data_IF_195523474797
#
_entry.id   IF_195523474797
#
_cell.length_a   1.000
_cell.length_b   1.000
_cell.length_c   1.000
_cell.angle_alpha   90.00
_cell.angle_beta   90.00
_cell.angle_gamma   90.00
#
_symmetry.space_group_name_H-M   'P 1'
#
loop_
_entity.id
_entity.type
_entity.pdbx_description
1 polymer ?
#
# COMPACT_ATOMS: atom_id res chain seq x y z
N UNK A 1 6.57 19.19 8.00
CA UNK A 1 6.30 18.17 7.28
C UNK A 1 6.68 18.34 5.66
N UNK A 2 6.81 17.44 5.31
CA UNK A 2 7.05 17.10 3.95
C UNK A 2 6.55 16.33 2.94
N UNK A 3 6.35 16.63 1.62
CA UNK A 3 6.45 17.28 1.09
C UNK A 3 5.82 18.31 1.57
N UNK A 4 5.61 19.88 0.48
CA UNK A 4 5.46 21.74 0.88
C UNK A 4 3.92 21.30 0.63
N UNK A 5 2.80 21.94 1.22
CA UNK A 5 1.63 21.79 1.94
C UNK A 5 0.82 21.50 0.60
N UNK A 6 1.01 22.43 -0.58
CA UNK A 6 0.07 22.13 -1.94
C UNK A 6 0.16 20.74 -1.88
N UNK A 7 1.55 20.01 -1.77
CA UNK A 7 1.56 18.16 -2.17
C UNK A 7 1.36 17.20 -1.15
N UNK A 8 0.73 17.56 0.15
CA UNK A 8 -0.27 17.11 0.82
C UNK A 8 -1.58 16.83 0.91
N UNK A 9 -2.20 15.63 1.22
CA UNK A 9 -3.37 15.50 0.84
C UNK A 9 -3.92 14.88 2.49
N UNK A 10 -4.82 15.52 3.18
CA UNK A 10 -4.91 15.57 3.85
C UNK A 10 -5.93 14.65 4.58
N UNK A 11 -7.46 14.59 3.46
CA UNK A 11 -8.25 13.75 3.45
C UNK A 11 -8.52 12.30 3.38
N UNK A 12 -8.97 12.10 5.07
CA UNK A 12 -8.80 10.81 5.20
C UNK A 12 -9.37 9.97 4.30
N UNK A 13 -10.62 9.63 3.67
CA UNK A 13 -11.23 9.55 2.64
C UNK A 13 -10.42 9.13 0.87
N UNK A 14 -9.33 10.06 0.90
CA UNK A 14 -8.92 9.75 -0.30
C UNK A 14 -7.61 8.79 0.25
N UNK A 15 -6.47 9.07 1.32
CA UNK A 15 -5.79 8.22 1.77
C UNK A 15 -6.77 7.00 1.67
N UNK A 16 -7.53 6.22 2.66
CA UNK A 16 -8.52 4.84 2.37
C UNK A 16 -8.51 4.65 0.88
N UNK A 17 -9.08 5.60 -0.18
CA UNK A 17 -8.98 5.13 -1.21
C UNK A 17 -8.12 4.17 -2.00
N UNK A 18 -6.95 4.83 -1.58
CA UNK A 18 -5.05 4.63 -2.34
C UNK A 18 -4.87 3.25 -1.32
N UNK A 19 -5.27 3.30 0.22
CA UNK A 19 -5.22 1.83 0.74
C UNK A 19 -5.69 0.57 0.10
N UNK A 20 -6.79 0.91 -0.42
CA UNK A 20 -7.90 -0.09 -0.63
C UNK A 20 -7.87 -0.60 -2.33
N UNK A 21 -7.32 0.97 -2.80
CA UNK A 21 -6.90 -0.03 -4.45
C UNK A 21 -5.40 -0.07 -4.44
N UNK A 22 -4.44 0.11 -3.63
CA UNK A 22 -3.22 -0.54 -3.91
C UNK A 22 -3.23 -1.13 -2.46
N UNK A 23 -3.08 -2.06 -2.26
CA UNK A 23 -3.16 -2.69 -0.65
C UNK A 23 -1.98 -3.72 -0.46
N UNK A 24 -0.91 -3.62 -1.13
CA UNK A 24 0.38 -4.05 -0.95
C UNK A 24 0.79 -3.00 -0.70
N UNK A 25 1.56 -2.95 0.98
CA UNK A 25 1.82 -1.93 1.41
C UNK A 25 3.49 -2.30 1.93
N UNK A 26 4.33 -1.70 1.85
CA UNK A 26 5.72 -1.66 2.50
C UNK A 26 6.04 -1.69 3.91
N UNK A 27 5.90 -2.43 4.92
CA UNK A 27 6.16 -2.55 6.08
C UNK A 27 7.31 -2.43 6.95
N UNK A 28 7.47 -1.07 7.07
CA UNK A 28 9.53 -0.85 7.58
C UNK A 28 8.75 -1.28 9.65
N UNK A 29 9.98 -1.94 9.57
CA UNK A 29 10.20 -1.85 11.45
C UNK A 29 12.10 -1.41 11.79
N UNK A 30 12.37 -0.76 12.23
CA UNK A 30 13.74 -0.82 12.91
C UNK A 30 13.75 -1.89 14.00
N UNK A 31 14.81 -2.88 13.94
CA UNK A 31 15.80 -3.17 15.03
C UNK A 31 17.20 -3.16 15.22
N UNK A 32 17.55 -2.76 15.80
CA UNK A 32 19.38 -2.78 16.43
C UNK A 32 19.48 -1.51 15.66
N UNK A 33 18.76 -0.37 15.22
CA UNK A 33 19.29 0.65 14.41
C UNK A 33 19.49 -0.06 13.02
N UNK A 34 18.60 -1.43 12.23
CA UNK A 34 19.07 -1.75 10.94
C UNK A 34 16.72 -1.80 10.81
N UNK A 35 17.04 -1.24 9.40
CA UNK A 35 15.49 -1.17 8.83
C UNK A 35 15.38 -2.98 8.48
N UNK A 36 13.77 -3.40 8.79
CA UNK A 36 13.67 -4.65 8.53
C UNK A 36 12.56 -3.78 7.64
N UNK A 37 12.10 -4.72 6.26
CA UNK A 37 11.36 -4.62 5.07
C UNK A 37 9.95 -5.30 4.94
N UNK A 38 9.33 -5.36 4.65
CA UNK A 38 8.64 -7.05 3.85
C UNK A 38 7.67 -5.95 3.05
N UNK A 39 6.99 -6.50 1.79
CA UNK A 39 5.76 -6.03 1.22
C UNK A 39 4.70 -6.74 2.27
N UNK A 40 4.00 -6.55 2.43
CA UNK A 40 2.81 -7.75 3.16
C UNK A 40 1.44 -6.71 2.17
N UNK A 41 0.24 -7.74 1.63
CA UNK A 41 -1.26 -7.23 1.89
C UNK A 41 -1.71 -7.02 2.98
N UNK A 42 -2.41 -5.53 3.03
CA UNK A 42 -3.41 -5.04 4.36
C UNK A 42 -4.56 -4.69 3.74
N UNK A 43 -5.51 -5.13 4.48
CA UNK A 43 -6.68 -4.52 4.71
C UNK A 43 -7.10 -3.66 5.71
N UNK A 44 -7.92 -2.77 5.23
CA UNK A 44 -8.57 -1.48 5.92
C UNK A 44 -9.59 -1.87 6.73
N UNK A 45 -10.45 -2.08 7.49
CA UNK A 45 -11.31 -2.00 8.24
C UNK A 45 -11.78 -1.87 9.51
N UNK A 46 -12.47 -1.18 9.86
CA UNK A 46 -12.47 -0.66 11.23
C UNK A 46 -11.98 0.26 11.78
N UNK A 47 -11.34 1.20 10.83
CA UNK A 47 -9.91 1.95 11.05
C UNK A 47 -8.73 1.31 11.80
N UNK A 48 -8.70 -0.26 11.65
CA UNK A 48 -7.21 -0.23 11.43
C UNK A 48 -7.18 -1.54 9.87
N UNK A 49 -5.48 -1.64 10.10
CA UNK A 49 -5.12 -2.36 9.27
C UNK A 49 -4.97 -3.85 9.70
N UNK A 50 -5.23 -4.70 8.84
CA UNK A 50 -5.15 -6.47 8.51
C UNK A 50 -4.31 -6.85 8.23
N UNK A 51 -3.60 -7.92 8.86
CA UNK A 51 -2.60 -8.41 7.43
C UNK A 51 -1.74 -9.76 8.33
N UNK A 52 -1.23 -10.58 7.61
CA UNK A 52 -0.37 -11.35 8.23
C UNK A 52 0.63 -11.32 7.66
N UNK A 53 1.83 -12.51 7.84
CA UNK A 53 3.11 -12.77 7.97
C UNK A 53 3.69 -13.76 8.03
N UNK A 54 4.95 -14.40 7.43
CA UNK A 54 5.96 -15.75 7.98
C UNK A 54 6.03 -15.74 8.92
N UNK A 55 5.76 -16.46 9.51
CA UNK A 55 6.12 -16.87 11.06
C UNK A 55 7.45 -16.54 11.37
N UNK A 56 8.79 -16.74 10.29
CA UNK A 56 9.92 -16.71 10.21
C UNK A 56 10.42 -15.82 10.33
N UNK A 57 9.71 -14.84 9.55
CA UNK A 57 9.81 -13.30 9.05
C UNK A 57 10.37 -11.97 10.11
N UNK A 58 11.82 -12.10 10.55
CA UNK A 58 12.60 -11.19 11.16
C UNK A 58 11.93 -10.13 12.08
N UNK A 59 10.78 -9.55 11.30
CA UNK A 59 9.64 -8.30 12.03
C UNK A 59 8.89 -8.99 12.79
N UNK A 60 8.78 -10.47 13.06
CA UNK A 60 8.35 -10.97 13.75
C UNK A 60 8.47 -10.61 15.63
N UNK A 61 9.44 -10.65 15.48
CA UNK A 61 9.83 -10.35 16.72
C UNK A 61 9.84 -8.76 17.37
N UNK A 62 10.39 -8.05 16.23
CA UNK A 62 9.94 -6.11 16.96
C UNK A 62 8.47 -6.44 17.12
N UNK A 63 7.27 -7.33 15.96
CA UNK A 63 5.83 -6.93 16.03
C UNK A 63 5.76 -7.32 17.49
N UNK A 64 6.63 -8.44 18.70
CA UNK A 64 6.28 -8.57 19.90
C UNK A 64 6.35 -7.58 21.16
N UNK A 65 7.77 -7.23 20.60
CA UNK A 65 8.40 -5.60 21.61
C UNK A 65 8.23 -4.19 21.36
N UNK A 66 8.15 -3.84 20.02
CA UNK A 66 8.76 -2.04 20.20
C UNK A 66 7.51 -2.12 19.58
N UNK A 67 6.76 -2.87 18.69
CA UNK A 67 5.17 -2.47 18.37
C UNK A 67 4.96 -1.33 17.12
N UNK A 68 6.08 -1.02 16.96
CA UNK A 68 5.86 0.61 16.28
C UNK A 68 6.66 0.17 15.12
N UNK A 69 5.44 0.61 13.93
CA UNK A 69 5.86 0.37 12.13
C UNK A 69 5.39 1.43 11.55
N UNK A 70 6.14 1.78 10.58
CA UNK A 70 5.43 3.10 9.61
C UNK A 70 5.31 2.15 8.04
N UNK A 71 4.57 3.10 7.33
CA UNK A 71 4.06 2.36 6.26
C UNK A 71 3.87 2.55 4.85
N UNK A 72 3.99 2.33 3.98
CA UNK A 72 3.79 3.08 2.00
C UNK A 72 3.23 2.46 1.60
N UNK A 73 1.97 2.93 1.37
CA UNK A 73 1.11 2.45 0.45
C UNK A 73 1.48 2.86 -1.28
N UNK A 74 1.53 2.74 -2.27
CA UNK A 74 2.14 3.22 -3.30
C UNK A 74 1.27 3.01 -4.65
N UNK A 75 0.48 4.71 -4.69
CA UNK A 75 -0.69 4.91 -6.31
C UNK A 75 0.15 4.85 -6.96
N UNK A 76 -0.70 5.18 -8.20
CA UNK A 76 0.23 5.32 -9.49
C UNK A 76 1.57 6.82 -9.54
N UNK A 77 2.04 6.42 -10.16
CA UNK A 77 3.53 7.27 -10.44
C UNK A 77 3.34 7.42 -11.75
N UNK A 78 4.58 8.71 -12.33
CA UNK A 78 5.13 8.74 -13.19
C UNK A 78 6.42 9.90 -13.88
N UNK A 79 6.93 9.84 -14.98
CA UNK A 79 7.89 10.75 -15.14
C UNK A 79 6.86 11.65 -15.61
N UNK A 80 7.05 12.91 -15.33
CA UNK A 80 6.85 13.98 -16.43
C UNK A 80 7.59 14.86 -16.98
N UNK A 81 7.06 14.69 -18.36
CA UNK A 81 8.43 15.06 -19.68
C UNK A 81 7.60 16.83 -19.45
N UNK A 82 8.79 18.21 -19.37
CA UNK A 82 8.18 19.05 -19.82
C UNK A 82 7.45 19.49 -21.30
N UNK A 83 7.70 18.62 -22.42
CA UNK A 83 7.22 18.13 -23.76
C UNK A 83 5.55 18.17 -23.59
N UNK A 84 5.35 17.80 -22.88
CA UNK A 84 3.83 17.60 -22.64
C UNK A 84 3.32 18.74 -22.20
N UNK A 85 3.60 19.85 -22.15
CA UNK A 85 3.31 21.19 -21.47
C UNK A 85 3.20 21.94 -22.92
N UNK A 86 2.37 23.05 -22.90
CA UNK A 86 2.28 24.15 -23.69
C UNK A 86 3.12 25.50 -22.99
N UNK A 87 3.44 25.69 -21.61
CA UNK A 87 4.05 26.42 -21.08
C UNK A 87 5.70 25.87 -20.81
N UNK A 88 6.50 26.87 -20.80
CA UNK A 88 7.93 26.48 -19.99
C UNK A 88 7.76 26.09 -18.57
N UNK A 89 8.45 24.48 -18.38
CA UNK A 89 8.23 23.75 -17.47
C UNK A 89 9.82 23.09 -17.37
N UNK A 90 9.86 22.76 -15.59
CA UNK A 90 11.32 21.85 -15.79
C UNK A 90 10.49 20.70 -15.73
N UNK A 91 11.09 19.57 -15.39
CA UNK A 91 10.94 17.78 -15.63
C UNK A 91 10.91 17.60 -14.11
N UNK A 92 10.07 16.98 -14.03
CA UNK A 92 9.65 16.14 -12.81
C UNK A 92 8.84 14.69 -12.39
N UNK A 93 8.81 14.28 -10.87
CA UNK A 93 7.92 12.97 -10.99
C UNK A 93 6.01 13.60 -10.44
N UNK A 94 5.27 12.59 -10.85
CA UNK A 94 4.17 13.21 -10.71
C UNK A 94 3.67 11.64 -9.92
N UNK A 95 3.62 11.05 -8.31
CA UNK A 95 3.07 10.35 -7.59
C UNK A 95 1.82 9.89 -6.43
N UNK A 96 1.12 9.61 -6.30
CA UNK A 96 0.39 9.13 -4.90
C UNK A 96 0.91 8.34 -3.88
N UNK A 97 1.22 8.94 -2.37
CA UNK A 97 1.65 8.00 -1.71
C UNK A 97 1.02 7.88 -0.28
N UNK A 98 0.70 7.46 0.43
CA UNK A 98 0.06 7.06 1.68
C UNK A 98 1.24 6.59 2.58
N UNK A 99 1.74 7.15 3.17
CA UNK A 99 2.34 7.23 4.57
C UNK A 99 1.69 7.14 5.90
N UNK A 100 1.82 5.76 6.69
CA UNK A 100 1.20 5.71 8.17
C UNK A 100 2.15 5.76 9.10
N UNK A 101 1.83 5.69 10.11
CA UNK A 101 2.41 5.25 11.46
C UNK A 101 1.55 4.49 12.09
N UNK A 102 2.03 3.25 12.57
CA UNK A 102 0.84 2.50 13.87
C UNK A 102 1.63 1.97 14.80
N UNK A 103 0.43 1.38 15.41
CA UNK A 103 1.31 0.56 16.80
C UNK A 103 0.38 -1.21 16.23
N UNK A 104 1.39 -1.87 15.79
CA UNK A 104 1.42 -3.23 15.38
C UNK A 104 1.24 -4.13 16.54
N UNK A 105 0.03 -4.87 17.16
CA UNK A 105 -0.48 -6.29 17.85
C UNK A 105 -0.28 -7.69 17.24
N UNK A 106 0.37 -8.36 17.63
CA UNK A 106 -0.16 -9.63 16.67
C UNK A 106 -1.51 -10.60 17.62
N UNK A 107 -2.05 -10.84 16.52
CA UNK A 107 -4.02 -11.32 17.10
C UNK A 107 -3.02 -13.40 16.95
N UNK A 108 -2.97 -14.18 18.32
CA UNK A 108 -2.38 -15.06 18.06
C UNK A 108 -3.93 -16.27 17.74
N UNK A 109 -5.62 -15.93 17.89
CA UNK A 109 -6.16 -16.55 17.58
C UNK A 109 -6.34 -17.23 15.88
N UNK A 110 -6.04 -18.59 15.82
CA UNK A 110 -6.33 -18.62 14.61
C UNK A 110 -8.05 -18.82 14.26
N UNK A 111 -8.67 -18.81 14.76
CA UNK A 111 -9.94 -18.55 14.00
C UNK A 111 -10.14 -17.10 13.74
N UNK A 112 -9.53 -16.32 14.03
CA UNK A 112 -9.81 -14.81 13.52
C UNK A 112 -8.65 -14.70 12.63
N UNK A 113 -7.38 -14.74 12.16
CA UNK A 113 -6.66 -15.32 11.38
C UNK A 113 -7.00 -16.18 10.23
N UNK A 114 -7.85 -17.59 10.35
CA UNK A 114 -8.71 -17.84 9.03
C UNK A 114 -9.68 -16.67 8.86
N UNK A 115 -10.27 -16.43 9.06
CA UNK A 115 -11.15 -15.26 8.63
C UNK A 115 -10.80 -14.31 8.37
N UNK A 116 -9.51 -13.93 8.61
CA UNK A 116 -9.01 -12.50 7.87
C UNK A 116 -8.81 -13.09 6.60
N UNK A 117 -8.13 -13.79 6.41
CA UNK A 117 -7.75 -14.93 5.36
C UNK A 117 -8.38 -14.89 4.03
N UNK A 118 -10.08 -14.98 4.67
CA UNK A 118 -11.09 -15.37 3.61
C UNK A 118 -11.15 -14.18 3.29
N UNK A 119 -11.61 -12.60 4.27
CA UNK A 119 -11.94 -11.54 3.89
C UNK A 119 -11.02 -10.98 3.16
N UNK A 120 -9.76 -11.02 3.29
CA UNK A 120 -8.61 -10.24 2.33
C UNK A 120 -8.91 -11.02 1.01
N UNK A 121 -8.79 -12.50 0.93
CA UNK A 121 -8.97 -12.91 -0.43
C UNK A 121 -10.75 -12.48 -1.33
N UNK A 122 -11.73 -12.68 -0.24
CA UNK A 122 -12.50 -11.74 -0.77
C UNK A 122 -12.76 -10.52 -1.55
N UNK A 123 -12.12 -9.62 -0.65
CA UNK A 123 -11.65 -8.00 -0.83
C UNK A 123 -11.03 -8.19 -2.18
N UNK A 124 -9.47 -8.93 -2.44
CA UNK A 124 -9.00 -8.88 -3.47
C UNK A 124 -9.36 -9.22 -4.65
N UNK A 125 -10.48 -10.13 -4.78
CA UNK A 125 -10.56 -10.62 -5.66
C UNK A 125 -11.66 -9.68 -6.54
N UNK A 126 -12.67 -9.17 -5.48
CA UNK A 126 -13.48 -7.92 -6.42
C UNK A 126 -12.80 -7.45 -7.30
N UNK A 127 -13.79 -6.78 -8.26
CA UNK A 127 -15.30 -6.57 -8.18
C UNK A 127 -15.67 -8.41 -9.06
N UNK A 128 -14.87 -9.23 -9.77
CA UNK A 128 -14.98 -10.41 -10.41
C UNK A 128 -15.89 -11.83 -9.85
N UNK A 129 -14.68 -11.59 -8.53
CA UNK A 129 -14.90 -13.05 -7.02
C UNK A 129 -14.72 -14.63 -8.29
N UNK A 130 -13.30 -14.43 -9.01
CA UNK A 130 -13.48 -15.36 -9.56
C UNK A 130 -12.83 -16.62 -8.75
N UNK A 131 -12.47 -16.47 -8.00
CA UNK A 131 -12.03 -17.42 -6.68
C UNK A 131 -12.53 -17.29 -5.65
N UNK A 132 -12.85 -18.18 -4.55
CA UNK A 132 -13.36 -17.83 -3.05
C UNK A 132 -12.72 -18.95 -2.49
N UNK A 133 -11.76 -18.52 -1.22
CA UNK A 133 -11.02 -19.23 -0.30
C UNK A 133 -12.34 -19.68 0.97
N UNK A 134 -12.83 -21.29 0.22
CA UNK A 134 -13.79 -21.67 1.19
C UNK A 134 -12.97 -21.86 2.78
N UNK A 135 -14.02 -21.61 3.47
CA UNK A 135 -13.54 -22.15 5.17
C UNK A 135 -13.37 -23.11 5.34
N UNK A 136 -13.43 -24.29 4.78
CA UNK A 136 -13.29 -25.61 4.89
C UNK A 136 -11.97 -26.67 4.20
N UNK A 137 -11.32 -25.17 3.46
CA UNK A 137 -10.44 -25.14 2.72
C UNK A 137 -9.12 -26.50 3.81
N UNK A 138 -8.32 -27.85 3.09
CA UNK A 138 -7.52 -28.55 4.02
C UNK A 138 -6.20 -27.54 3.69
N UNK A 139 -6.05 -27.34 2.73
CA UNK A 139 -4.56 -26.04 2.44
C UNK A 139 -4.53 -24.79 3.77
N UNK A 140 -5.85 -24.13 3.54
CA UNK A 140 -5.50 -23.21 4.58
C UNK A 140 -5.17 -23.66 5.83
N UNK A 141 -6.16 -24.73 6.39
CA UNK A 141 -6.15 -24.87 7.66
C UNK A 141 -3.91 -25.51 8.14
N UNK A 142 -3.74 -25.65 7.12
CA UNK A 142 -2.45 -26.97 7.18
C UNK A 142 -1.42 -25.32 7.10
N UNK A 143 -1.61 -24.63 6.46
CA UNK A 143 -0.79 -23.76 6.68
C UNK A 143 -0.95 -22.45 7.76
N UNK A 144 -1.96 -22.46 8.73
CA UNK A 144 -2.16 -21.49 9.29
C UNK A 144 -1.26 -21.19 10.24
N UNK A 145 -0.09 -22.22 10.41
CA UNK A 145 0.80 -22.11 12.14
C UNK A 145 1.96 -21.49 10.89
N UNK A 146 2.23 -21.51 10.01
CA UNK A 146 3.66 -20.68 9.21
C UNK A 146 3.26 -19.13 9.24
N UNK A 147 2.05 -18.73 9.62
CA UNK A 147 1.94 -17.06 9.37
C UNK A 147 1.15 -16.94 10.81
N UNK A 148 1.18 -15.42 11.17
CA UNK A 148 0.84 -14.39 11.81
C UNK A 148 -0.12 -13.59 11.76
N UNK A 149 -1.26 -13.22 12.16
CA UNK A 149 -1.70 -12.34 12.03
C UNK A 149 -1.61 -10.93 13.32
N UNK A 150 -1.74 -10.17 12.35
CA UNK A 150 -1.04 -8.91 13.48
C UNK A 150 -2.68 -7.94 12.45
N UNK A 151 -2.18 -7.27 13.50
CA UNK A 151 -3.51 -5.71 13.50
C UNK A 151 -2.47 -4.68 13.91
N UNK A 152 -2.90 -3.49 13.10
CA UNK A 152 -2.08 -2.29 13.54
C UNK A 152 -3.11 -0.82 13.67
N UNK A 153 -2.93 -0.55 14.99
CA UNK A 153 -3.57 0.84 15.00
C UNK A 153 -2.92 2.26 14.83
N UNK A 154 -3.68 3.14 13.32
CA UNK A 154 -3.21 3.94 12.57
C UNK A 154 -3.00 5.07 14.15
N UNK A 155 -2.16 5.43 14.00
CA UNK A 155 -1.74 7.11 14.99
C UNK A 155 -1.50 8.14 14.36
N UNK A 156 -0.53 7.74 12.63
CA UNK A 156 -0.44 8.73 11.54
C UNK A 156 -1.03 8.98 10.61
N UNK A 157 -0.96 9.82 9.96
CA UNK A 157 -1.20 9.52 8.61
C UNK A 157 -1.14 10.47 7.63
N UNK A 158 -0.42 10.58 6.66
CA UNK A 158 0.09 11.80 5.54
C UNK A 158 0.08 11.07 4.30
N UNK A 159 -0.73 12.06 3.30
CA UNK A 159 -0.99 11.53 2.35
C UNK A 159 0.55 12.55 1.10
N UNK A 160 0.90 12.15 0.51
CA UNK A 160 1.88 12.75 -0.32
C UNK A 160 2.17 12.55 -1.62
N UNK A 161 0.43 13.65 -2.24
CA UNK A 161 0.21 13.75 -3.42
C UNK A 161 1.10 14.53 -4.44
N UNK A 162 1.96 14.50 -5.42
CA UNK A 162 2.34 15.61 -6.50
C UNK A 162 1.73 15.17 -7.51
N UNK A 163 0.91 15.95 -8.06
CA UNK A 163 0.03 15.85 -9.17
C UNK A 163 0.06 17.08 -9.94
N UNK A 164 1.37 17.64 -9.78
CA UNK A 164 1.67 19.51 -10.82
C UNK A 164 0.49 20.28 -10.38
N UNK A 165 -0.41 19.92 -9.10
CA UNK A 165 -1.29 21.26 -9.23
C UNK A 165 -1.13 22.82 -8.90
N UNK A 166 0.04 23.11 -8.76
CA UNK A 166 0.83 24.64 -9.19
C UNK A 166 0.95 25.12 -10.35
N UNK A 167 0.24 24.21 -11.46
CA UNK A 167 0.26 24.38 -12.90
C UNK A 167 -1.06 24.92 -13.14
N UNK A 168 -0.71 25.75 -14.54
CA UNK A 168 -1.90 26.17 -15.16
C UNK A 168 -2.74 25.02 -15.07
N UNK A 169 -4.33 25.41 -15.42
CA UNK A 169 -5.06 24.02 -15.58
C UNK A 169 -4.97 23.12 -16.75
N UNK A 170 -4.85 23.92 -18.21
CA UNK A 170 -4.05 23.19 -19.51
C UNK A 170 -3.03 22.34 -19.25
N UNK A 171 -2.13 22.33 -17.57
CA UNK A 171 -0.94 21.64 -18.01
C UNK A 171 -1.33 20.77 -16.97
N UNK A 172 -1.82 21.04 -15.58
CA UNK A 172 -2.21 20.16 -15.15
C UNK A 172 -3.56 18.41 -15.52
N UNK A 173 -4.54 18.86 -16.55
CA UNK A 173 -4.48 17.92 -17.13
C UNK A 173 -3.73 17.60 -18.35
N UNK A 174 -2.74 17.58 -18.72
CA UNK A 174 -1.79 17.09 -19.54
C UNK A 174 -1.10 16.23 -18.74
N UNK A 175 -0.57 16.88 -17.77
CA UNK A 175 -0.05 16.19 -16.43
C UNK A 175 -0.83 14.68 -16.15
N UNK A 176 -2.62 15.02 -15.65
CA UNK A 176 -3.10 13.71 -15.24
C UNK A 176 -2.93 12.94 -16.37
N UNK A 177 -3.22 13.47 -17.89
CA UNK A 177 -3.79 12.05 -19.21
C UNK A 177 -2.58 11.27 -19.02
N UNK A 178 -1.04 11.86 -18.62
CA UNK A 178 0.29 11.46 -18.86
C UNK A 178 0.09 10.57 -17.83
N UNK A 179 -0.28 10.85 -16.84
CA UNK A 179 -0.65 9.91 -15.55
C UNK A 179 -1.46 8.34 -15.76
N UNK A 180 -1.95 8.80 -16.28
CA UNK A 180 -3.15 7.74 -16.68
C UNK A 180 -2.34 6.84 -17.47
N UNK A 181 -1.58 7.65 -18.99
CA UNK A 181 -1.48 6.84 -19.69
C UNK A 181 0.00 5.78 -19.54
N UNK A 182 0.65 6.43 -19.17
CA UNK A 182 1.69 5.68 -18.16
C UNK A 182 1.47 4.41 -17.30
N UNK A 183 0.12 4.84 -16.69
CA UNK A 183 0.20 3.27 -15.49
C UNK A 183 -1.09 2.57 -16.07
N UNK A 184 -1.13 2.77 -18.15
CA UNK A 184 -2.15 1.97 -18.52
C UNK A 184 -0.94 1.16 -19.22
N UNK A 185 0.45 1.92 -19.31
CA UNK A 185 1.32 1.05 -20.44
C UNK A 185 1.96 -0.17 -20.38
N UNK A 186 1.62 -1.13 -21.45
CA UNK A 186 2.09 -2.80 -21.40
C UNK A 186 3.48 -2.36 -21.02
N UNK A 187 3.63 -3.60 -19.63
CA UNK A 187 4.29 -3.97 -19.08
C UNK A 187 5.33 -4.81 -19.44
N UNK A 188 4.86 -6.02 -20.96
CA UNK A 188 5.09 -7.01 -21.24
C UNK A 188 6.49 -7.10 -21.84
N UNK A 189 7.05 -6.42 -22.34
CA UNK A 189 8.33 -6.08 -22.95
C UNK A 189 9.31 -5.94 -21.81
N UNK A 190 9.00 -5.35 -20.28
CA UNK A 190 9.43 -5.23 -19.54
C UNK A 190 9.35 -6.81 -19.03
N UNK A 191 8.64 -7.65 -18.85
CA UNK A 191 8.22 -8.84 -17.84
C UNK A 191 9.03 -9.85 -19.01
N UNK A 192 9.16 -10.15 -20.04
CA UNK A 192 9.92 -10.85 -21.32
C UNK A 192 11.49 -10.71 -20.90
N UNK A 193 11.63 -9.35 -20.36
CA UNK A 193 13.04 -9.71 -20.05
C UNK A 193 13.19 -10.21 -18.76
N UNK A 194 12.48 -10.72 -17.36
CA UNK A 194 12.90 -10.59 -16.45
C UNK A 194 12.17 -11.34 -15.79
N UNK A 195 10.77 -12.24 -16.31
CA UNK A 195 10.46 -13.14 -16.11
C UNK A 195 9.49 -13.66 -17.25
#
# INVERSE_FOLDING_TARGET
MYPPQQHQDNTKDHLIEVIKTYPLATVISVQNNEPLITHLPLIYEDGKLIGHIDCHNPQVEHFKNTKIVNLIFSGPECYISPSIYSTTQLPTWNYIKVHLKGRIKINPDKKALKQSLIAMTDFLEAPEHRYILEADNPRLDKNLDYIVMFEIDITHWEGKFKLSQDKKPTDIEAARTELIRANQSSIVSFLNKIF
#
